data_IF_297528539445
#
_entry.id   IF_297528539445
#
_cell.length_a   1.000
_cell.length_b   1.000
_cell.length_c   1.000
_cell.angle_alpha   90.00
_cell.angle_beta   90.00
_cell.angle_gamma   90.00
#
_symmetry.space_group_name_H-M   'P 1'
#
loop_
_entity.id
_entity.type
_entity.pdbx_description
1 polymer ?
#
# COMPACT_ATOMS: atom_id res chain seq x y z
N UNK A 1 18.10 -1.83 12.64
CA UNK A 1 17.98 -3.06 12.93
C UNK A 1 18.22 -4.26 12.47
N UNK A 2 19.41 -5.30 13.00
CA UNK A 2 19.82 -6.18 12.08
C UNK A 2 19.63 -7.76 11.82
N UNK A 3 18.66 -7.73 10.88
CA UNK A 3 17.77 -8.99 10.39
C UNK A 3 19.11 -9.83 10.02
N UNK A 4 19.10 -10.94 10.64
CA UNK A 4 20.08 -12.10 10.20
C UNK A 4 19.46 -13.26 8.80
N UNK A 5 19.61 -12.65 7.91
CA UNK A 5 19.13 -13.18 6.37
C UNK A 5 19.48 -14.73 6.47
N UNK A 6 20.28 -15.04 7.13
CA UNK A 6 20.64 -16.54 6.95
C UNK A 6 20.00 -17.69 7.87
N UNK A 7 19.28 -17.21 8.70
CA UNK A 7 18.32 -17.83 9.85
C UNK A 7 16.93 -18.13 9.34
N UNK A 8 16.05 -18.49 10.05
CA UNK A 8 14.88 -19.33 9.93
C UNK A 8 14.05 -17.67 10.62
N UNK A 9 12.84 -17.45 9.40
CA UNK A 9 12.25 -15.96 9.33
C UNK A 9 13.33 -14.79 10.40
N UNK A 10 14.60 -14.85 9.53
CA UNK A 10 15.46 -13.70 9.99
C UNK A 10 15.58 -13.20 11.02
N UNK A 11 15.30 -14.46 12.34
CA UNK A 11 15.83 -14.23 13.51
C UNK A 11 14.22 -13.26 14.15
N UNK A 12 13.42 -13.39 13.51
CA UNK A 12 12.31 -12.13 13.77
C UNK A 12 11.44 -12.69 15.14
N UNK A 13 11.79 -14.10 15.45
CA UNK A 13 10.12 -14.60 16.39
C UNK A 13 9.73 -13.61 17.28
N UNK A 14 10.93 -12.68 17.97
CA UNK A 14 10.37 -11.60 19.08
C UNK A 14 9.50 -10.16 18.91
N UNK A 15 9.54 -9.97 17.39
CA UNK A 15 8.84 -8.85 17.07
C UNK A 15 7.31 -9.17 16.07
N UNK A 16 7.32 -10.76 15.65
CA UNK A 16 6.34 -11.57 14.94
C UNK A 16 5.11 -11.28 15.88
N UNK A 17 3.88 -11.20 15.34
CA UNK A 17 2.61 -11.16 16.54
C UNK A 17 2.72 -12.83 17.27
N UNK A 18 2.74 -12.79 18.20
CA UNK A 18 2.58 -14.69 18.53
C UNK A 18 1.35 -15.10 18.11
N UNK A 19 0.00 -14.47 17.63
CA UNK A 19 -1.13 -15.49 17.08
C UNK A 19 -0.62 -15.90 15.86
N UNK A 20 0.36 -15.38 14.93
CA UNK A 20 1.21 -15.94 13.75
C UNK A 20 1.62 -17.45 13.29
N UNK A 21 2.82 -17.15 14.93
CA UNK A 21 4.03 -18.25 15.13
C UNK A 21 3.61 -19.51 15.37
N UNK A 22 2.16 -19.84 15.33
CA UNK A 22 1.53 -21.53 15.20
C UNK A 22 1.45 -21.91 13.87
N UNK A 23 1.47 -20.71 13.00
CA UNK A 23 1.10 -21.35 11.27
C UNK A 23 2.65 -21.33 10.26
N UNK A 24 2.45 -21.93 9.30
CA UNK A 24 3.59 -21.87 8.08
C UNK A 24 3.59 -20.86 7.63
N UNK A 25 4.68 -19.38 7.88
CA UNK A 25 4.81 -18.40 7.20
C UNK A 25 5.32 -18.16 6.45
N UNK A 26 5.05 -19.13 5.03
CA UNK A 26 5.43 -19.31 3.35
C UNK A 26 5.36 -17.78 2.96
N UNK A 27 6.62 -17.62 2.46
CA UNK A 27 6.89 -15.89 1.68
C UNK A 27 7.21 -15.00 3.06
N UNK A 28 7.34 -15.38 4.09
CA UNK A 28 7.62 -13.99 5.38
C UNK A 28 8.80 -13.35 4.86
N UNK A 29 10.12 -14.44 4.32
CA UNK A 29 10.90 -13.88 4.04
C UNK A 29 10.84 -13.11 3.04
N UNK A 30 10.11 -12.77 1.78
CA UNK A 30 9.94 -11.95 0.49
C UNK A 30 9.09 -10.47 1.06
N UNK A 31 8.03 -11.14 2.32
CA UNK A 31 7.63 -9.85 2.31
C UNK A 31 8.36 -9.24 3.22
N UNK A 32 9.45 -9.02 4.41
CA UNK A 32 9.95 -8.43 4.66
C UNK A 32 10.96 -7.64 4.47
N UNK A 33 11.58 -8.64 3.07
CA UNK A 33 12.37 -7.92 2.08
C UNK A 33 11.66 -6.81 1.13
N UNK A 34 10.46 -6.79 0.97
CA UNK A 34 9.47 -5.63 0.63
C UNK A 34 9.23 -4.87 1.82
N UNK A 35 8.96 -4.92 3.11
CA UNK A 35 8.73 -3.89 4.18
C UNK A 35 9.78 -2.99 4.10
N UNK A 36 10.82 -3.93 4.35
CA UNK A 36 12.33 -3.42 4.23
C UNK A 36 12.57 -2.06 3.57
N UNK A 37 12.40 -2.78 1.82
CA UNK A 37 12.32 -1.75 0.60
C UNK A 37 11.25 -0.28 0.80
N UNK A 38 10.04 -0.74 1.48
CA UNK A 38 9.28 0.39 1.65
C UNK A 38 9.61 1.82 2.79
N UNK A 39 10.32 1.26 3.76
CA UNK A 39 11.13 1.97 4.61
C UNK A 39 12.85 2.30 4.87
N UNK A 40 12.90 1.99 3.53
CA UNK A 40 14.38 2.76 2.68
C UNK A 40 14.57 4.33 3.42
N UNK A 41 16.06 4.97 3.62
CA UNK A 41 15.97 6.11 4.47
C UNK A 41 15.41 7.12 2.94
N UNK A 42 16.01 7.10 1.90
CA UNK A 42 16.07 7.48 1.11
C UNK A 42 14.78 7.26 -0.08
N UNK A 43 14.03 8.09 -0.37
CA UNK A 43 12.80 7.79 -0.86
C UNK A 43 13.16 7.75 -2.30
N UNK A 44 14.25 7.53 -3.15
CA UNK A 44 14.56 7.56 -4.57
C UNK A 44 14.62 5.55 -4.57
N UNK A 45 15.20 5.32 -2.92
CA UNK A 45 15.26 3.36 -2.93
C UNK A 45 13.83 2.84 -2.88
N UNK A 46 12.76 3.52 -2.32
CA UNK A 46 11.67 3.09 -1.87
C UNK A 46 10.84 2.61 -3.30
N UNK A 47 10.58 1.30 -3.26
CA UNK A 47 9.42 0.85 -4.84
C UNK A 47 8.24 2.06 -4.65
N UNK A 48 7.91 1.78 -5.96
CA UNK A 48 6.71 2.43 -6.53
C UNK A 48 5.50 1.15 -5.80
N UNK A 49 4.19 1.77 -5.42
CA UNK A 49 3.23 1.09 -5.08
C UNK A 49 2.39 0.09 -6.09
N UNK A 50 2.86 0.21 -7.42
CA UNK A 50 2.77 -0.67 -8.45
C UNK A 50 3.96 -1.80 -8.33
N UNK A 51 4.80 -1.55 -7.83
CA UNK A 51 5.71 -2.46 -7.94
C UNK A 51 5.46 -3.16 -6.27
N UNK A 52 4.94 -2.53 -5.60
CA UNK A 52 4.63 -2.88 -3.87
C UNK A 52 3.45 -4.18 -4.17
N UNK A 53 2.10 -3.89 -4.88
CA UNK A 53 1.41 -4.30 -5.47
C UNK A 53 1.98 -5.99 -6.08
N UNK A 54 2.89 -5.87 -7.16
CA UNK A 54 3.20 -7.10 -7.72
C UNK A 54 4.10 -7.81 -6.82
N UNK A 55 4.91 -7.46 -5.91
CA UNK A 55 5.57 -8.06 -4.59
C UNK A 55 4.42 -8.96 -3.80
N UNK A 56 3.69 -8.35 -3.52
CA UNK A 56 2.49 -9.03 -2.21
C UNK A 56 1.84 -10.22 -3.16
N UNK A 57 1.59 -9.80 -4.81
CA UNK A 57 0.63 -10.76 -5.24
C UNK A 57 1.90 -12.25 -5.53
N UNK A 58 2.68 -12.12 -5.42
CA UNK A 58 4.04 -12.94 -5.74
C UNK A 58 4.29 -14.23 -4.38
N UNK A 59 3.99 -13.12 -3.35
CA UNK A 59 3.89 -13.57 -2.17
C UNK A 59 3.10 -14.20 -1.48
N UNK A 60 2.10 -13.85 -1.83
CA UNK A 60 0.86 -14.75 -1.76
C UNK A 60 0.91 -15.93 -2.49
N UNK A 61 1.30 -15.97 -3.86
CA UNK A 61 1.29 -17.08 -4.96
C UNK A 61 2.57 -18.10 -4.04
N UNK A 62 3.64 -17.43 -3.29
CA UNK A 62 4.66 -18.16 -2.81
C UNK A 62 3.57 -19.14 -1.71
N UNK A 63 3.10 -18.34 -0.61
CA UNK A 63 2.15 -19.02 0.28
C UNK A 63 1.03 -20.20 -0.31
N UNK A 64 1.14 -20.12 -1.62
CA UNK A 64 -0.03 -20.93 -2.15
C UNK A 64 -1.39 -20.68 -2.42
N UNK A 65 -1.27 -19.17 -1.87
CA UNK A 65 -3.02 -18.33 -2.23
C UNK A 65 -3.25 -18.12 -3.51
N UNK A 66 -4.46 -18.03 -3.72
CA UNK A 66 -4.12 -17.76 -5.44
C UNK A 66 -4.77 -16.18 -4.85
N UNK A 67 -3.92 -15.54 -6.01
CA UNK A 67 -4.17 -13.83 -6.04
C UNK A 67 -5.28 -13.62 -6.75
N UNK A 68 -5.68 -14.71 -7.58
CA UNK A 68 -6.77 -14.00 -9.04
C UNK A 68 -8.44 -14.60 -7.59
N UNK A 69 -8.42 -15.37 -6.95
CA UNK A 69 -9.33 -15.39 -6.13
C UNK A 69 -10.34 -14.09 -5.89
N UNK A 70 -11.14 -13.55 -6.69
CA UNK A 70 -12.24 -12.09 -6.92
C UNK A 70 -12.87 -12.14 -5.26
N UNK A 71 -11.65 -11.37 -4.51
CA UNK A 71 -12.01 -10.64 -3.19
C UNK A 71 -12.94 -9.46 -3.42
N UNK A 72 -14.21 -9.31 -3.47
CA UNK A 72 -14.91 -8.70 -4.14
C UNK A 72 -14.01 -7.16 -3.92
N UNK A 73 -13.40 -6.35 -4.42
CA UNK A 73 -12.87 -5.92 -4.08
C UNK A 73 -13.94 -4.63 -4.35
N UNK A 74 -14.64 -3.85 -4.00
CA UNK A 74 -15.28 -3.09 -3.35
C UNK A 74 -14.29 -1.69 -4.03
N UNK A 75 -13.94 -1.55 -5.28
CA UNK A 75 -13.34 -0.90 -6.61
C UNK A 75 -14.67 -0.36 -6.69
N UNK A 76 -15.29 0.77 -5.65
CA UNK A 76 -16.78 1.66 -6.03
C UNK A 76 -16.83 1.83 -7.30
N UNK A 77 -17.65 1.07 -7.56
CA UNK A 77 -17.84 1.24 -9.20
C UNK A 77 -18.25 2.84 -9.76
N UNK A 78 -17.37 3.69 -10.18
CA UNK A 78 -18.10 4.75 -10.88
C UNK A 78 -17.23 4.88 -12.18
N UNK A 79 -18.45 3.63 -13.24
CA UNK A 79 -18.80 3.79 -14.23
C UNK A 79 -19.60 4.91 -14.58
N UNK A 80 -19.52 6.29 -14.95
CA UNK A 80 -20.01 7.01 -15.76
C UNK A 80 -21.79 7.30 -15.70
N UNK A 81 -21.76 8.60 -15.61
CA UNK A 81 -23.12 9.07 -15.20
C UNK A 81 -23.08 10.38 -15.81
N UNK A 82 -23.28 10.13 -17.78
CA UNK A 82 -23.77 11.00 -18.69
C UNK A 82 -25.15 11.19 -18.48
N UNK A 83 -25.66 12.22 -18.02
CA UNK A 83 -26.58 13.20 -17.52
C UNK A 83 -27.29 13.71 -16.28
N UNK A 84 -26.75 14.35 -15.97
CA UNK A 84 -27.86 15.99 -15.19
C UNK A 84 -28.13 15.73 -14.00
N UNK A 85 -27.52 16.56 -13.53
CA UNK A 85 -27.53 17.60 -12.47
C UNK A 85 -27.13 17.05 -10.87
N UNK A 86 -27.11 18.09 -9.82
CA UNK A 86 -25.80 17.63 -8.83
C UNK A 86 -26.73 16.97 -7.20
N UNK A 87 -25.85 16.43 -6.43
CA UNK A 87 -25.82 16.38 -5.37
C UNK A 87 -24.26 16.29 -4.57
N UNK A 88 -23.75 17.09 -4.77
CA UNK A 88 -22.44 17.12 -3.81
C UNK A 88 -22.44 17.09 -2.39
N UNK A 89 -22.09 16.03 -1.72
CA UNK A 89 -22.21 16.89 0.24
C UNK A 89 -21.08 18.21 0.26
N UNK A 90 -20.40 18.34 -0.46
CA UNK A 90 -19.66 19.21 -0.14
C UNK A 90 -19.46 20.50 -0.97
N UNK A 91 -20.70 21.52 -0.86
CA UNK A 91 -20.64 22.57 -1.34
C UNK A 91 -19.26 24.10 -0.78
N UNK A 92 -18.15 23.77 -1.95
CA UNK A 92 -17.54 25.06 -1.64
C UNK A 92 -17.50 25.72 -2.54
N UNK A 93 -18.52 27.27 -1.88
CA UNK A 93 -19.28 28.02 -2.55
C UNK A 93 -18.53 29.13 -2.41
N UNK A 94 -16.73 29.47 -2.61
CA UNK A 94 -15.81 30.71 -2.42
C UNK A 94 -14.61 30.85 -3.31
N UNK A 95 -14.39 29.97 -4.22
CA UNK A 95 -13.50 30.57 -4.51
C UNK A 95 -13.09 31.17 -6.40
N UNK A 96 -14.19 32.56 -5.75
CA UNK A 96 -14.64 33.82 -6.49
C UNK A 96 -14.28 35.27 -5.68
N UNK A 97 -13.01 35.05 -5.62
CA UNK A 97 -12.08 36.69 -4.88
C UNK A 97 -10.70 36.48 -4.80
N UNK A 98 -10.16 37.52 -5.11
CA UNK A 98 -8.96 38.00 -5.34
C UNK A 98 -7.49 37.07 -5.47
N UNK A 99 -7.41 36.55 -6.78
CA UNK A 99 -5.83 36.57 -7.41
C UNK A 99 -5.41 38.06 -7.71
N UNK A 100 -4.86 39.12 -5.88
CA UNK A 100 -4.19 40.25 -6.54
C UNK A 100 -2.91 40.08 -5.67
N UNK A 101 -2.15 39.39 -6.21
CA UNK A 101 -0.29 39.70 -5.59
C UNK A 101 -0.25 41.23 -5.35
N UNK A 102 0.31 41.58 -3.95
CA UNK A 102 0.87 42.86 -3.99
C UNK A 102 2.28 42.80 -4.48
N UNK A 103 2.29 43.83 -5.46
CA UNK A 103 4.39 44.34 -5.67
C UNK A 103 4.69 44.43 -4.49
N UNK A 104 6.10 43.99 -4.27
CA UNK A 104 7.05 44.85 -2.62
C UNK A 104 7.53 45.75 -3.42
N UNK A 105 7.60 47.39 -3.05
CA UNK A 105 8.56 48.46 -3.45
C UNK A 105 9.99 47.86 -2.54
#
# INVERSE_FOLDING_TARGET
>A
MVMDKAKDLYSLHHILDPAILDTSLKGLEKFVDLAMSCVEELGVDRPKMGEVVKALENVMHIAGMNPNVETPTSLASYEEASKGSPFHPFSDESLANSSTFPASN
#
